data_IF_499747380279
#
_entry.id   IF_499747380279
#
_cell.length_a   1.000
_cell.length_b   1.000
_cell.length_c   1.000
_cell.angle_alpha   90.00
_cell.angle_beta   90.00
_cell.angle_gamma   90.00
#
_symmetry.space_group_name_H-M   'P 1'
#
loop_
_entity.id
_entity.type
_entity.pdbx_description
1 polymer ?
#
# COMPACT_ATOMS: atom_id res chain seq x y z
N UNK A 1 18.05 -20.64 -22.95
CA UNK A 1 18.26 -18.72 -22.32
C UNK A 1 17.98 -19.34 -20.96
N UNK A 2 19.26 -18.58 -20.22
CA UNK A 2 19.32 -19.14 -18.96
C UNK A 2 18.03 -18.34 -18.00
N UNK A 3 17.25 -18.52 -17.80
CA UNK A 3 16.17 -18.21 -16.66
C UNK A 3 17.04 -18.06 -15.41
N UNK A 4 17.09 -17.09 -14.61
CA UNK A 4 17.80 -17.26 -13.51
C UNK A 4 16.70 -17.08 -12.46
N UNK A 5 16.65 -18.04 -11.76
CA UNK A 5 15.67 -18.12 -10.13
C UNK A 5 16.62 -17.50 -9.46
N UNK A 6 15.69 -16.80 -8.85
CA UNK A 6 16.04 -16.16 -7.26
C UNK A 6 16.46 -17.10 -5.96
N UNK A 7 15.83 -18.05 -5.89
CA UNK A 7 15.76 -19.25 -5.21
C UNK A 7 17.24 -20.06 -5.72
N UNK A 8 17.24 -20.47 -6.70
CA UNK A 8 18.91 -20.55 -7.44
C UNK A 8 20.17 -20.24 -6.96
N UNK A 9 20.18 -19.33 -7.16
CA UNK A 9 21.32 -18.03 -7.16
C UNK A 9 21.69 -18.18 -5.59
N UNK A 10 21.00 -18.01 -4.79
CA UNK A 10 21.03 -17.67 -3.20
C UNK A 10 21.80 -18.94 -2.97
N UNK A 11 22.09 -20.18 -3.12
CA UNK A 11 22.33 -21.18 -2.66
C UNK A 11 23.96 -21.83 -2.84
N UNK A 12 23.69 -21.69 -4.92
CA UNK A 12 24.79 -22.33 -5.62
C UNK A 12 26.73 -21.80 -5.56
N UNK A 13 26.54 -19.95 -4.53
CA UNK A 13 27.77 -20.17 -4.13
C UNK A 13 28.24 -20.92 -3.11
N UNK A 14 28.35 -21.71 -2.41
CA UNK A 14 28.47 -22.70 -2.15
C UNK A 14 28.69 -24.08 -2.22
N UNK A 15 28.16 -24.49 -3.06
CA UNK A 15 28.19 -25.97 -3.70
C UNK A 15 29.00 -26.20 -4.67
N UNK A 16 29.94 -27.24 -4.42
CA UNK A 16 31.26 -27.55 -5.82
C UNK A 16 29.60 -28.31 -6.68
N UNK A 17 30.03 -27.86 -7.89
CA UNK A 17 29.27 -28.38 -9.21
C UNK A 17 29.10 -29.58 -9.32
N UNK A 18 28.67 -30.39 -9.23
CA UNK A 18 28.36 -32.03 -9.34
C UNK A 18 28.27 -32.40 -10.52
N UNK A 19 28.85 -33.02 -11.62
CA UNK A 19 28.19 -33.64 -12.78
C UNK A 19 27.29 -34.47 -12.85
N UNK A 20 26.55 -35.12 -11.82
CA UNK A 20 25.32 -35.25 -11.74
C UNK A 20 23.93 -34.04 -11.43
N UNK A 21 23.02 -33.87 -12.17
CA UNK A 21 21.98 -33.17 -12.53
C UNK A 21 20.95 -33.56 -11.28
N UNK A 22 21.05 -33.22 -9.89
CA UNK A 22 20.38 -33.63 -8.67
C UNK A 22 19.26 -32.86 -8.67
N UNK A 23 18.20 -31.58 -9.44
CA UNK A 23 17.67 -31.28 -9.83
C UNK A 23 17.21 -30.99 -10.93
N UNK A 24 16.62 -32.46 -11.54
CA UNK A 24 15.61 -31.90 -12.69
C UNK A 24 14.65 -30.82 -12.34
N UNK A 25 14.49 -29.60 -13.05
CA UNK A 25 13.68 -29.15 -13.06
C UNK A 25 12.25 -29.49 -12.90
N UNK A 26 11.79 -29.75 -11.94
CA UNK A 26 10.67 -30.22 -12.24
C UNK A 26 9.44 -28.90 -11.60
N UNK A 27 9.08 -28.57 -12.74
CA UNK A 27 7.54 -27.83 -13.23
C UNK A 27 6.77 -27.89 -12.45
N UNK A 28 6.90 -29.02 -11.33
CA UNK A 28 5.42 -29.51 -10.60
C UNK A 28 5.03 -28.70 -9.37
N UNK A 29 4.84 -27.48 -9.84
CA UNK A 29 3.98 -26.89 -9.00
C UNK A 29 3.15 -25.87 -10.03
N UNK A 30 2.50 -25.14 -9.08
CA UNK A 30 1.01 -24.23 -9.58
C UNK A 30 1.27 -22.87 -9.55
N UNK A 31 1.68 -22.25 -10.61
CA UNK A 31 1.70 -20.12 -10.37
C UNK A 31 0.11 -20.20 -10.33
N UNK A 32 -0.18 -19.56 -9.83
CA UNK A 32 -1.19 -18.63 -9.19
C UNK A 32 -1.27 -17.10 -9.67
N UNK A 33 -2.15 -16.53 -9.80
CA UNK A 33 -2.14 -14.68 -10.37
C UNK A 33 -0.99 -14.42 -10.34
N UNK A 34 -0.61 -14.89 -11.48
CA UNK A 34 0.77 -13.92 -12.37
C UNK A 34 0.40 -12.80 -12.78
N UNK A 35 1.80 -12.31 -12.64
CA UNK A 35 1.70 -10.71 -13.46
C UNK A 35 2.76 -10.66 -13.81
N UNK A 36 2.94 -9.61 -14.70
CA UNK A 36 4.19 -9.49 -15.61
C UNK A 36 4.50 -7.59 -15.90
N UNK A 37 5.81 -7.23 -15.26
CA UNK A 37 6.13 -5.58 -15.28
C UNK A 37 7.49 -5.95 -16.35
N UNK A 38 7.70 -4.35 -16.84
CA UNK A 38 8.84 -5.00 -17.19
C UNK A 38 9.71 -2.88 -16.48
N UNK A 39 10.69 -3.66 -16.15
CA UNK A 39 11.78 -2.24 -15.14
C UNK A 39 13.15 -2.66 -15.84
N UNK A 40 13.45 -1.13 -16.14
CA UNK A 40 14.91 -1.39 -17.10
C UNK A 40 15.45 -1.66 -17.94
N UNK A 41 14.11 -2.31 -19.16
CA UNK A 41 14.38 -3.05 -20.08
C UNK A 41 14.32 -4.46 -19.79
N UNK A 42 14.38 -5.38 -18.33
CA UNK A 42 14.00 -6.34 -17.55
C UNK A 42 12.71 -6.83 -17.66
N UNK A 43 12.18 -8.28 -17.87
CA UNK A 43 10.65 -8.08 -17.79
C UNK A 43 10.99 -9.44 -16.18
N UNK A 44 10.10 -8.56 -15.34
CA UNK A 44 9.88 -9.28 -14.39
C UNK A 44 8.92 -10.49 -14.51
N UNK A 45 8.34 -11.60 -14.21
CA UNK A 45 7.11 -12.36 -13.97
C UNK A 45 6.74 -12.23 -12.48
N UNK A 46 5.76 -12.37 -12.04
CA UNK A 46 5.46 -12.50 -10.17
C UNK A 46 4.46 -13.43 -10.05
N UNK A 47 4.30 -14.29 -9.22
CA UNK A 47 3.01 -15.37 -9.24
C UNK A 47 3.24 -15.99 -7.94
N UNK A 48 2.12 -16.25 -7.24
CA UNK A 48 2.18 -17.24 -6.10
C UNK A 48 2.15 -18.62 -6.99
N UNK A 49 3.27 -19.07 -6.26
CA UNK A 49 3.86 -20.63 -6.57
C UNK A 49 3.48 -21.54 -5.31
N UNK A 50 2.61 -22.42 -5.73
CA UNK A 50 2.83 -23.80 -4.71
C UNK A 50 3.42 -24.88 -5.15
N UNK A 51 4.40 -25.41 -4.41
CA UNK A 51 5.05 -26.65 -5.05
C UNK A 51 6.22 -26.69 -4.64
N UNK A 52 7.32 -27.82 -5.12
CA UNK A 52 8.33 -27.90 -4.50
C UNK A 52 9.73 -26.90 -4.73
N UNK A 53 9.99 -26.18 -3.83
CA UNK A 53 11.05 -25.09 -4.30
C UNK A 53 12.48 -25.19 -3.06
N UNK A 54 13.77 -24.42 -3.58
CA UNK A 54 14.79 -24.97 -2.61
C UNK A 54 14.62 -24.55 -1.01
N UNK A 55 13.72 -23.66 -0.64
CA UNK A 55 12.82 -23.47 0.95
C UNK A 55 12.58 -24.98 1.49
N UNK A 56 12.36 -26.05 0.95
CA UNK A 56 11.85 -27.68 1.11
C UNK A 56 13.28 -28.02 1.79
N UNK A 57 14.23 -28.00 0.35
CA UNK A 57 15.78 -28.84 0.42
C UNK A 57 16.32 -27.88 1.65
N UNK A 58 16.17 -27.03 1.93
CA UNK A 58 17.02 -26.26 2.86
C UNK A 58 16.39 -26.68 4.63
N UNK A 59 15.21 -26.53 4.78
CA UNK A 59 14.19 -27.33 5.96
C UNK A 59 14.59 -28.90 6.07
N UNK A 60 15.04 -29.41 5.18
CA UNK A 60 15.37 -31.08 5.34
C UNK A 60 16.63 -30.61 5.29
N UNK A 61 17.36 -30.09 4.90
CA UNK A 61 19.19 -29.82 5.41
C UNK A 61 19.42 -29.26 7.29
N UNK A 62 18.18 -28.68 7.46
CA UNK A 62 18.40 -27.64 8.85
C UNK A 62 18.22 -28.85 9.92
N UNK A 63 17.41 -30.35 9.17
CA UNK A 63 16.95 -30.79 10.31
C UNK A 63 15.66 -30.66 11.12
N UNK A 64 14.74 -29.72 10.86
CA UNK A 64 13.83 -29.06 11.61
C UNK A 64 12.96 -29.59 10.86
N UNK A 65 12.95 -30.95 10.53
CA UNK A 65 11.59 -31.78 10.20
C UNK A 65 11.16 -32.67 11.40
N UNK A 66 9.55 -32.90 11.29
CA UNK A 66 9.40 -33.94 12.36
C UNK A 66 7.62 -34.40 11.85
N UNK A 67 7.21 -34.75 12.25
CA UNK A 67 6.21 -36.31 11.38
C UNK A 67 4.72 -35.20 11.14
N UNK A 68 4.66 -33.88 12.31
CA UNK A 68 4.14 -32.86 12.23
C UNK A 68 4.23 -31.36 11.69
N UNK A 69 5.42 -31.53 11.17
CA UNK A 69 6.14 -30.80 10.49
C UNK A 69 7.33 -31.49 9.40
N UNK A 70 6.55 -31.99 8.44
CA UNK A 70 7.27 -32.62 7.23
C UNK A 70 7.80 -31.55 5.87
N UNK A 71 8.97 -31.45 5.51
CA UNK A 71 9.92 -30.78 4.96
C UNK A 71 9.03 -29.98 3.34
N UNK A 72 7.66 -30.61 3.17
CA UNK A 72 7.03 -29.50 2.36
C UNK A 72 5.71 -29.91 2.93
N UNK A 73 4.77 -28.90 2.45
CA UNK A 73 3.28 -28.76 2.56
C UNK A 73 2.79 -28.47 1.36
N UNK A 74 1.45 -28.71 1.47
CA UNK A 74 0.87 -28.48 0.32
C UNK A 74 -0.29 -27.10 0.46
N UNK A 75 0.33 -26.53 1.26
CA UNK A 75 0.05 -25.24 2.02
C UNK A 75 0.93 -24.13 2.02
N UNK A 76 2.37 -24.68 1.54
CA UNK A 76 2.93 -24.22 1.18
C UNK A 76 3.18 -23.18 0.01
N UNK A 77 3.07 -21.76 0.12
CA UNK A 77 2.79 -20.60 -0.55
C UNK A 77 3.69 -20.00 -0.58
N UNK A 78 4.45 -19.55 -1.86
CA UNK A 78 5.66 -18.74 -1.97
C UNK A 78 5.11 -17.54 -2.90
N UNK A 79 5.82 -16.40 -2.58
CA UNK A 79 5.79 -15.42 -3.71
C UNK A 79 7.27 -15.93 -5.09
N UNK A 80 6.73 -16.01 -6.16
CA UNK A 80 7.71 -16.57 -6.66
C UNK A 80 8.19 -15.39 -7.93
N UNK A 81 9.19 -14.87 -7.97
CA UNK A 81 10.21 -13.54 -9.15
C UNK A 81 10.54 -14.26 -9.78
N UNK A 82 10.97 -14.14 -11.42
CA UNK A 82 11.13 -15.04 -12.12
C UNK A 82 12.10 -13.15 -13.08
N UNK A 83 12.87 -13.28 -13.58
CA UNK A 83 13.44 -12.20 -14.40
C UNK A 83 13.93 -12.56 -15.87
N UNK A 84 13.78 -12.17 -17.01
CA UNK A 84 14.46 -12.82 -18.22
C UNK A 84 16.19 -12.33 -18.22
N UNK A 85 16.30 -11.58 -17.31
CA UNK A 85 17.82 -10.87 -17.57
C UNK A 85 18.20 -11.49 -15.74
N UNK A 86 19.47 -10.85 -15.35
CA UNK A 86 20.22 -10.94 -14.04
C UNK A 86 18.61 -10.28 -13.06
N UNK A 87 18.98 -10.56 -12.24
CA UNK A 87 17.50 -9.99 -11.51
C UNK A 87 18.48 -9.66 -9.87
N UNK A 88 17.29 -8.37 -10.22
CA UNK A 88 17.87 -7.11 -8.80
C UNK A 88 17.29 -7.71 -8.10
N UNK A 89 17.80 -7.87 -6.35
CA UNK A 89 16.91 -8.50 -5.47
C UNK A 89 16.41 -7.58 -4.78
N UNK A 90 16.51 -6.16 -5.08
CA UNK A 90 15.93 -4.88 -4.59
C UNK A 90 14.23 -4.73 -5.52
N UNK A 91 14.49 -5.05 -6.53
CA UNK A 91 13.43 -4.81 -7.31
C UNK A 91 12.75 -5.70 -7.18
N UNK A 92 12.85 -7.27 -6.77
CA UNK A 92 12.42 -8.68 -6.60
C UNK A 92 11.90 -8.09 -5.30
N UNK A 93 11.92 -7.69 -4.22
CA UNK A 93 11.45 -7.29 -2.89
C UNK A 93 10.56 -6.17 -2.83
N UNK A 94 10.83 -5.40 -3.67
CA UNK A 94 9.83 -4.06 -3.75
C UNK A 94 8.28 -4.54 -4.95
N UNK A 95 8.67 -6.08 -5.59
CA UNK A 95 7.28 -6.38 -6.25
C UNK A 95 6.72 -7.57 -5.69
N UNK A 96 7.52 -8.21 -4.51
CA UNK A 96 6.86 -8.95 -3.85
C UNK A 96 5.98 -8.17 -2.69
N UNK A 97 6.28 -6.85 -2.37
CA UNK A 97 5.45 -6.41 -1.25
C UNK A 97 4.54 -6.26 -2.18
N UNK A 98 4.68 -5.13 -3.95
CA UNK A 98 3.73 -4.64 -4.12
C UNK A 98 2.34 -5.99 -4.78
N UNK A 99 2.99 -6.97 -4.82
CA UNK A 99 1.98 -8.07 -5.18
C UNK A 99 1.31 -8.29 -4.43
N UNK A 100 1.52 -8.55 -3.14
CA UNK A 100 0.95 -8.77 -1.76
C UNK A 100 -0.02 -7.60 -1.38
N UNK A 101 0.30 -6.39 -1.44
CA UNK A 101 -0.59 -5.09 -1.49
C UNK A 101 -1.83 -5.38 -2.54
N UNK A 102 -1.45 -5.88 -3.84
CA UNK A 102 -2.57 -5.68 -4.46
C UNK A 102 -3.96 -7.28 -4.81
N UNK A 103 -3.41 -8.38 -3.67
CA UNK A 103 -3.94 -9.13 -2.94
C UNK A 103 -4.87 -8.66 -1.87
N UNK A 104 -4.39 -8.22 -1.07
CA UNK A 104 -4.84 -7.50 0.21
C UNK A 104 -6.00 -6.28 -0.81
N UNK A 105 -5.65 -5.06 -1.58
CA UNK A 105 -6.80 -4.13 -1.80
C UNK A 105 -7.59 -4.38 -2.91
N UNK A 106 -6.87 -5.46 -3.96
CA UNK A 106 -8.16 -6.18 -5.21
C UNK A 106 -9.02 -7.34 -4.92
N UNK A 107 -8.45 -7.69 -3.78
CA UNK A 107 -9.35 -9.18 -3.45
C UNK A 107 -9.84 -8.92 -2.03
N UNK A 108 -9.48 -8.23 -1.23
CA UNK A 108 -9.58 -8.83 0.42
C UNK A 108 -8.72 -9.76 0.99
N UNK A 109 -7.65 -10.23 0.49
CA UNK A 109 -7.02 -11.43 0.45
C UNK A 109 -5.84 -11.22 2.07
N UNK A 110 -6.10 -11.87 2.93
CA UNK A 110 -5.18 -11.21 3.76
C UNK A 110 -3.84 -12.36 3.83
N UNK A 111 -2.51 -12.04 3.31
CA UNK A 111 -1.78 -12.79 3.43
C UNK A 111 -0.26 -11.67 3.56
N UNK A 112 0.85 -12.59 4.14
CA UNK A 112 1.77 -11.92 5.22
C UNK A 112 3.33 -12.42 4.74
N UNK A 113 3.89 -12.08 4.76
CA UNK A 113 5.61 -12.97 4.30
C UNK A 113 5.69 -13.69 5.87
N UNK A 114 5.52 -15.02 6.06
CA UNK A 114 5.80 -15.87 6.84
C UNK A 114 7.78 -15.69 7.95
N UNK A 115 7.74 -15.25 8.41
CA UNK A 115 9.15 -15.10 9.43
C UNK A 115 9.29 -16.85 9.72
N UNK A 116 8.99 -17.78 8.84
CA UNK A 116 9.21 -18.74 9.08
C UNK A 116 8.25 -20.25 8.57
N UNK A 117 8.34 -21.58 9.39
CA UNK A 117 7.78 -22.33 9.25
C UNK A 117 6.18 -21.64 9.74
N UNK A 118 4.94 -21.95 8.89
CA UNK A 118 3.62 -22.06 9.10
C UNK A 118 3.40 -22.37 10.40
N UNK A 119 2.66 -21.98 11.52
CA UNK A 119 2.48 -22.62 12.39
C UNK A 119 0.92 -23.32 12.51
N UNK A 120 0.82 -24.39 12.20
CA UNK A 120 -0.45 -25.66 12.17
C UNK A 120 -1.76 -25.05 12.81
N UNK A 121 -1.28 -24.41 14.27
CA UNK A 121 -2.82 -23.97 14.57
C UNK A 121 -2.96 -22.77 14.24
N UNK A 122 -2.95 -22.18 13.18
CA UNK A 122 -3.13 -20.75 13.51
C UNK A 122 -3.88 -20.12 11.89
N UNK A 123 -4.35 -21.14 11.00
CA UNK A 123 -5.08 -21.18 9.62
C UNK A 123 -5.37 -21.86 8.92
N UNK A 124 -6.88 -22.02 9.11
CA UNK A 124 -7.79 -22.91 8.39
C UNK A 124 -7.96 -22.18 7.15
N UNK A 125 -6.89 -21.95 5.89
CA UNK A 125 -7.38 -21.49 4.52
C UNK A 125 -8.06 -22.69 4.27
N UNK A 126 -9.33 -22.39 3.24
CA UNK A 126 -9.97 -23.46 2.66
C UNK A 126 -9.18 -23.67 1.47
N UNK A 127 -8.39 -24.70 1.16
CA UNK A 127 -7.26 -24.45 -0.33
C UNK A 127 -7.91 -24.41 -1.46
N UNK A 128 -9.26 -24.83 -1.34
CA UNK A 128 -10.30 -24.57 -2.70
C UNK A 128 -10.28 -23.50 -3.03
N UNK A 129 -11.04 -21.91 -2.03
CA UNK A 129 -10.48 -20.67 -2.06
C UNK A 129 -9.58 -20.63 -3.17
N UNK A 130 -8.43 -20.45 -2.80
CA UNK A 130 -7.28 -20.48 -3.58
C UNK A 130 -7.02 -20.74 -5.10
N UNK A 131 -7.43 -22.43 -5.14
CA UNK A 131 -7.00 -22.74 -6.22
C UNK A 131 -7.95 -23.09 -7.42
N UNK A 132 -9.82 -22.29 -6.95
CA UNK A 132 -10.76 -22.16 -8.15
C UNK A 132 -10.76 -20.90 -8.99
N UNK A 133 -10.21 -19.52 -8.62
CA UNK A 133 -10.55 -18.29 -9.04
C UNK A 133 -9.00 -17.79 -9.93
N UNK A 134 -9.31 -17.34 -11.06
CA UNK A 134 -8.15 -16.36 -11.86
C UNK A 134 -8.32 -15.16 -11.42
N UNK A 135 -7.97 -14.20 -10.00
CA UNK A 135 -7.78 -12.98 -9.57
C UNK A 135 -7.13 -12.17 -10.21
N UNK A 136 -7.88 -11.20 -11.62
CA UNK A 136 -7.05 -9.79 -11.52
C UNK A 136 -6.44 -9.50 -10.91
N UNK A 137 -5.13 -8.94 -10.86
CA UNK A 137 -4.51 -7.84 -10.03
C UNK A 137 -4.26 -6.55 -10.95
N UNK A 138 -3.98 -5.75 -10.18
CA UNK A 138 -3.53 -4.32 -11.14
C UNK A 138 -2.23 -4.30 -11.25
N UNK A 139 -1.50 -3.75 -11.99
CA UNK A 139 -0.38 -4.07 -12.26
C UNK A 139 0.13 -3.02 -10.83
N UNK A 140 1.33 -4.21 -10.93
CA UNK A 140 2.46 -4.19 -9.97
C UNK A 140 3.13 -2.65 -9.85
N UNK A 141 3.19 -2.00 -8.69
CA UNK A 141 3.73 -0.56 -8.31
C UNK A 141 5.05 -0.59 -7.53
N UNK A 142 5.88 -0.20 -8.27
CA UNK A 142 7.12 0.07 -8.18
C UNK A 142 7.98 1.27 -8.48
N UNK A 143 9.11 1.60 -7.61
CA UNK A 143 10.13 3.09 -7.73
C UNK A 143 9.96 3.63 -6.56
N UNK A 144 10.91 4.66 -6.67
CA UNK A 144 11.41 5.20 -5.02
C UNK A 144 10.14 5.81 -4.03
N UNK A 145 9.94 5.31 -2.68
CA UNK A 145 8.77 5.14 -1.65
C UNK A 145 8.06 4.39 -1.87
N UNK A 146 7.42 3.49 -2.43
CA UNK A 146 6.55 2.91 -3.06
C UNK A 146 6.62 1.41 -2.03
N UNK A 147 7.70 0.73 -1.78
CA UNK A 147 8.35 -0.58 -0.88
C UNK A 147 7.86 0.01 0.48
N UNK A 148 8.40 1.18 1.18
CA UNK A 148 7.77 1.42 2.33
C UNK A 148 6.49 2.01 2.67
N UNK A 149 6.13 2.91 1.69
CA UNK A 149 4.16 3.10 1.65
C UNK A 149 3.49 1.72 1.84
N UNK A 150 3.75 0.56 1.16
CA UNK A 150 3.38 -0.85 0.64
C UNK A 150 3.14 -1.34 2.44
N UNK A 151 4.39 -1.18 2.61
CA UNK A 151 4.79 -1.52 3.94
C UNK A 151 3.66 -1.48 5.42
N UNK A 152 3.82 -0.16 5.11
CA UNK A 152 3.01 0.48 5.87
C UNK A 152 1.61 0.10 6.07
N UNK A 153 0.59 -0.18 4.94
CA UNK A 153 -0.11 0.04 3.96
C UNK A 153 -0.23 -1.55 5.31
N UNK A 154 0.17 -2.65 4.22
CA UNK A 154 0.05 -3.88 4.77
C UNK A 154 -0.18 -4.58 6.26
N UNK A 155 1.22 -3.65 6.96
CA UNK A 155 1.23 -4.01 8.35
C UNK A 155 -0.70 -3.37 9.15
N UNK A 156 -0.76 -2.25 8.33
CA UNK A 156 -2.34 -2.06 9.07
C UNK A 156 -3.30 -2.48 8.51
N UNK A 157 -2.88 -3.21 7.34
CA UNK A 157 -4.55 -4.17 6.92
C UNK A 157 -4.52 -5.50 7.84
N UNK A 158 -3.24 -6.13 8.14
CA UNK A 158 -3.06 -7.00 9.05
C UNK A 158 -3.90 -7.22 10.83
N UNK A 159 -3.39 -5.97 10.85
CA UNK A 159 -3.49 -6.12 12.63
C UNK A 159 -5.45 -6.09 12.98
N UNK A 160 -5.40 -6.75 13.98
CA UNK A 160 -6.71 -7.13 14.43
C UNK A 160 -7.28 -6.32 15.27
N UNK A 161 -6.48 -5.19 16.16
CA UNK A 161 -7.55 -3.96 16.67
C UNK A 161 -7.74 -3.31 15.52
N UNK A 162 -8.74 -2.69 15.71
CA UNK A 162 -9.10 -1.71 14.89
C UNK A 162 -8.85 -0.31 15.40
N UNK A 163 -8.32 0.00 16.35
CA UNK A 163 -7.95 1.24 16.56
C UNK A 163 -6.19 0.91 16.05
N UNK A 164 -5.43 0.65 15.79
CA UNK A 164 -4.31 0.10 15.36
C UNK A 164 -4.31 0.27 13.53
N UNK A 165 -5.45 -0.51 13.29
CA UNK A 165 -5.95 -0.09 11.78
C UNK A 165 -6.23 1.63 11.57
N UNK A 166 -7.01 2.34 12.37
CA UNK A 166 -7.25 3.82 11.72
C UNK A 166 -5.53 4.52 12.28
N UNK A 167 -5.48 3.84 13.06
CA UNK A 167 -3.51 4.60 12.59
C UNK A 167 -2.69 3.91 11.45
N UNK A 168 -2.62 3.09 11.30
CA UNK A 168 -2.13 2.74 10.33
C UNK A 168 -2.63 3.40 9.11
N UNK A 169 -3.65 3.08 8.82
CA UNK A 169 -4.55 4.04 7.54
C UNK A 169 -4.28 5.21 7.46
N UNK A 170 -4.59 6.31 9.01
CA UNK A 170 -4.06 7.52 8.67
C UNK A 170 -2.58 7.55 8.41
N UNK A 171 -1.66 6.77 8.92
CA UNK A 171 -0.46 6.80 8.62
C UNK A 171 0.41 6.92 7.13
N UNK A 172 -0.89 5.93 6.28
CA UNK A 172 -0.26 5.61 4.77
C UNK A 172 -1.19 7.45 3.95
N UNK A 173 -2.16 7.64 4.31
CA UNK A 173 -2.74 9.43 4.06
C UNK A 173 -1.66 10.09 4.67
N UNK A 174 -1.24 10.38 5.92
CA UNK A 174 0.10 11.19 6.24
C UNK A 174 1.55 11.38 5.64
N UNK A 175 1.79 9.70 5.34
CA UNK A 175 2.88 9.96 4.33
C UNK A 175 2.54 10.46 2.81
N UNK A 176 1.51 10.53 2.02
CA UNK A 176 1.82 10.85 0.78
C UNK A 176 1.16 12.32 1.02
N UNK A 177 0.63 12.91 2.18
CA UNK A 177 0.14 14.43 2.01
C UNK A 177 1.65 15.16 2.04
N UNK A 178 2.82 14.76 2.26
CA UNK A 178 4.15 16.19 1.56
C UNK A 178 3.95 16.03 0.02
N UNK A 179 3.41 15.18 -0.26
CA UNK A 179 4.11 14.83 -2.02
C UNK A 179 2.71 15.78 -2.40
N UNK A 180 1.48 15.85 -2.35
CA UNK A 180 0.57 16.23 -2.78
C UNK A 180 0.90 18.10 -2.12
N UNK A 181 1.16 18.16 -1.12
CA UNK A 181 1.68 19.95 -0.63
C UNK A 181 2.50 20.42 -1.86
N UNK A 182 3.89 19.41 -1.85
CA UNK A 182 4.72 19.68 -2.85
C UNK A 182 4.54 19.94 -4.66
N UNK A 183 3.31 19.17 -4.78
CA UNK A 183 2.67 18.97 -6.55
C UNK A 183 2.12 20.51 -6.32
N UNK A 184 0.94 20.84 -5.42
CA UNK A 184 0.07 21.90 -5.73
C UNK A 184 1.07 23.43 -5.41
N UNK A 185 1.64 23.37 -5.08
CA UNK A 185 3.17 24.25 -4.96
C UNK A 185 3.92 24.59 -6.08
N UNK A 186 4.24 23.49 -6.58
CA UNK A 186 4.92 23.41 -8.23
C UNK A 186 4.19 23.89 -8.81
N UNK A 187 2.70 23.48 -9.25
CA UNK A 187 1.61 23.78 -9.96
C UNK A 187 1.18 25.21 -10.08
N UNK A 188 1.00 25.75 -9.01
CA UNK A 188 0.80 27.05 -8.24
C UNK A 188 1.74 28.30 -8.62
N UNK A 189 3.33 28.07 -8.62
CA UNK A 189 3.93 28.51 -9.02
C UNK A 189 4.72 28.37 -10.53
N UNK A 190 4.29 27.26 -10.84
CA UNK A 190 4.04 27.25 -12.65
C UNK A 190 3.48 28.19 -13.32
N UNK A 191 2.46 28.05 -12.84
CA UNK A 191 1.15 28.84 -13.34
C UNK A 191 1.43 30.59 -13.25
N UNK A 192 2.05 30.70 -12.08
CA UNK A 192 2.25 32.44 -11.76
C UNK A 192 3.67 32.83 -12.71
N UNK A 193 4.73 31.76 -13.36
CA UNK A 193 5.60 32.15 -13.80
C UNK A 193 4.90 32.00 -15.58
N UNK A 194 4.25 31.65 -15.73
CA UNK A 194 3.77 31.51 -16.89
C UNK A 194 2.92 32.75 -17.10
N UNK A 195 2.78 33.69 -16.82
CA UNK A 195 2.18 35.01 -16.35
C UNK A 195 3.85 36.12 -17.73
N UNK A 196 2.82 36.61 -18.20
CA UNK A 196 3.53 37.84 -18.83
C UNK A 196 4.69 38.86 -18.06
N UNK A 197 4.49 38.87 -17.08
CA UNK A 197 4.91 39.84 -16.30
C UNK A 197 6.07 39.18 -15.52
N UNK A 198 6.56 37.75 -16.02
CA UNK A 198 8.07 37.18 -15.87
C UNK A 198 9.38 37.80 -16.54
N UNK A 199 9.20 38.55 -17.44
CA UNK A 199 9.99 39.55 -18.37
C UNK A 199 10.11 40.87 -18.09
N UNK A 200 9.32 41.48 -17.43
CA UNK A 200 9.64 42.87 -16.17
C UNK A 200 8.46 42.84 -15.06
N UNK A 201 9.61 41.63 -14.39
CA UNK A 201 9.02 41.63 -12.82
C UNK A 201 8.65 42.71 -12.22
N UNK A 202 7.73 42.90 -11.10
CA UNK A 202 6.74 44.14 -10.59
C UNK A 202 7.33 43.25 -9.18
N UNK A 203 6.86 44.83 -7.95
CA UNK A 203 6.62 44.48 -6.59
C UNK A 203 5.28 43.44 -6.26
N UNK A 204 4.66 43.56 -7.07
CA UNK A 204 3.42 42.70 -6.65
C UNK A 204 3.75 41.40 -7.45
N UNK A 205 3.77 41.12 -8.33
CA UNK A 205 4.41 39.65 -8.97
C UNK A 205 5.17 39.11 -8.02
N UNK A 206 6.63 39.49 -7.67
CA UNK A 206 7.47 38.77 -6.23
C UNK A 206 6.86 38.80 -5.20
N UNK A 207 5.65 39.77 -4.63
CA UNK A 207 4.90 39.25 -3.60
C UNK A 207 3.89 38.16 -3.78
N UNK A 208 3.52 37.50 -5.03
CA UNK A 208 2.28 37.12 -5.23
C UNK A 208 3.34 35.70 -5.04
N UNK A 209 4.34 35.62 -5.88
CA UNK A 209 4.91 34.53 -5.34
C UNK A 209 5.85 34.32 -4.39
N UNK A 210 6.25 34.88 -3.07
CA UNK A 210 6.38 35.07 -1.80
C UNK A 210 5.05 34.39 -0.83
N UNK A 211 3.78 34.95 -1.56
CA UNK A 211 2.50 34.42 -1.09
C UNK A 211 1.89 33.11 -1.14
N UNK A 212 2.43 33.05 -2.03
CA UNK A 212 2.48 30.96 -2.56
C UNK A 212 2.83 30.08 -1.77
N UNK A 213 4.59 31.17 -1.59
CA UNK A 213 5.42 30.05 -0.62
C UNK A 213 4.53 29.89 1.20
N UNK A 214 4.56 31.32 1.37
CA UNK A 214 4.06 31.29 2.30
C UNK A 214 2.54 30.34 2.80
N UNK A 215 1.70 30.53 1.77
CA UNK A 215 0.73 29.81 2.21
C UNK A 215 0.69 28.02 1.97
N UNK A 216 1.96 27.76 1.16
CA UNK A 216 2.23 26.04 1.18
C UNK A 216 3.31 25.79 2.57
N UNK A 217 3.45 26.97 3.19
CA UNK A 217 4.55 26.26 4.47
C UNK A 217 3.06 26.12 5.77
N UNK A 218 1.91 26.90 5.87
CA UNK A 218 1.25 27.09 6.80
C UNK A 218 0.35 25.38 6.29
N UNK A 219 0.56 25.41 5.01
CA UNK A 219 -0.65 24.02 4.93
C UNK A 219 0.63 22.98 5.20
N UNK A 220 1.57 22.36 5.19
CA UNK A 220 2.18 21.74 5.15
C UNK A 220 2.54 21.73 6.77
N UNK A 221 2.55 22.48 7.92
CA UNK A 221 2.67 22.90 9.57
C UNK A 221 1.75 22.25 10.15
N UNK A 222 0.51 21.91 9.70
CA UNK A 222 -0.37 21.53 10.22
C UNK A 222 -0.55 20.27 9.79
N UNK A 223 -0.82 18.63 10.86
CA UNK A 223 -1.18 17.63 10.43
C UNK A 223 -2.58 17.20 9.74
N UNK A 224 -3.50 18.35 10.82
CA UNK A 224 -5.11 18.33 10.24
C UNK A 224 -5.07 18.77 8.67
N UNK A 225 -4.72 20.35 7.88
CA UNK A 225 -4.01 20.23 6.63
C UNK A 225 -3.70 19.39 6.00
N UNK A 226 -2.63 18.67 6.09
CA UNK A 226 -2.15 17.78 5.60
C UNK A 226 -3.01 16.42 5.00
N UNK A 227 -3.59 16.10 5.90
CA UNK A 227 -4.96 14.98 5.75
C UNK A 227 -6.25 15.49 4.86
N UNK A 228 -6.32 16.86 5.53
CA UNK A 228 -7.81 17.33 4.32
C UNK A 228 -6.66 17.40 3.02
N UNK A 229 -5.80 18.22 2.85
CA UNK A 229 -5.15 18.21 1.47
C UNK A 229 -5.63 16.98 0.69
N UNK A 230 -4.60 15.75 1.37
CA UNK A 230 -4.20 14.53 1.08
C UNK A 230 -5.95 13.63 0.78
N UNK A 231 -6.96 13.68 1.69
CA UNK A 231 -8.36 13.07 1.63
C UNK A 231 -9.25 14.25 0.21
N UNK A 232 -8.86 15.05 0.49
CA UNK A 232 -10.11 15.72 -0.78
C UNK A 232 -9.01 15.63 -2.14
N UNK A 233 -7.69 15.48 -2.31
CA UNK A 233 -6.87 15.50 -3.53
C UNK A 233 -7.59 13.74 -4.81
N UNK A 234 -7.39 13.03 -3.66
CA UNK A 234 -7.68 11.57 -3.55
C UNK A 234 -9.13 10.73 -3.57
N UNK A 235 -9.57 11.90 -3.55
CA UNK A 235 -11.01 10.84 -2.88
C UNK A 235 -12.82 11.76 -3.26
N UNK A 236 -13.73 11.56 -3.63
CA UNK A 236 -14.53 11.90 -3.50
C UNK A 236 -15.82 10.89 -3.21
N UNK A 237 -16.71 11.70 -2.45
CA UNK A 237 -17.85 11.24 -1.39
C UNK A 237 -18.45 10.07 -1.82
N UNK A 238 -18.67 9.88 -3.83
CA UNK A 238 -19.58 8.70 -4.26
C UNK A 238 -18.91 7.24 -4.26
N UNK A 239 -17.05 7.79 -4.12
CA UNK A 239 -16.51 6.54 -4.17
C UNK A 239 -16.28 5.83 -3.05
N UNK A 240 -16.63 6.39 -1.83
CA UNK A 240 -16.81 5.40 -0.40
C UNK A 240 -18.20 5.63 0.60
N UNK A 241 -19.42 6.09 0.05
CA UNK A 241 -20.37 6.51 0.01
C UNK A 241 -21.16 5.22 1.01
N UNK A 242 -20.92 3.78 0.00
CA UNK A 242 -21.60 2.51 0.44
C UNK A 242 -21.13 2.22 1.52
N UNK A 243 -19.54 2.27 2.01
CA UNK A 243 -18.87 1.86 3.39
C UNK A 243 -18.81 3.29 4.49
N UNK A 244 -19.63 4.31 3.90
CA UNK A 244 -19.54 5.66 4.86
C UNK A 244 -20.43 5.23 6.26
N UNK A 245 -19.45 5.61 7.26
CA UNK A 245 -20.49 5.43 8.54
C UNK A 245 -21.33 6.76 8.53
N UNK A 246 -23.08 6.10 9.38
CA UNK A 246 -23.93 6.40 9.18
C UNK A 246 -23.81 8.10 10.10
N UNK A 247 -23.15 8.34 10.78
CA UNK A 247 -22.96 9.43 11.87
C UNK A 247 -22.32 10.47 10.91
N UNK A 248 -21.65 10.15 9.95
CA UNK A 248 -20.95 11.33 8.84
C UNK A 248 -22.08 11.55 7.52
N UNK A 249 -22.92 10.51 6.98
CA UNK A 249 -23.98 10.46 6.62
C UNK A 249 -25.25 11.78 6.95
N UNK A 250 -26.01 12.33 5.70
CA UNK A 250 -27.13 13.27 6.10
C UNK A 250 -28.23 12.32 6.33
N UNK A 251 -28.66 12.57 7.68
CA UNK A 251 -29.85 12.08 8.46
C UNK A 251 -30.53 10.97 7.46
N UNK A 252 -31.42 11.69 6.41
CA UNK A 252 -32.42 11.59 5.20
C UNK A 252 -31.81 11.19 3.71
N UNK A 253 -30.79 10.71 3.59
CA UNK A 253 -30.47 10.47 2.29
C UNK A 253 -30.01 8.83 2.13
N UNK A 254 -30.22 8.20 1.65
CA UNK A 254 -29.76 7.00 1.84
C UNK A 254 -29.00 7.18 0.11
N UNK A 255 -28.80 7.81 -0.93
CA UNK A 255 -28.09 7.52 -1.74
C UNK A 255 -27.30 9.12 -2.27
N UNK A 256 -25.79 8.73 -2.85
CA UNK A 256 -25.18 9.90 -3.16
C UNK A 256 -25.85 10.92 -4.07
N UNK A 257 -26.31 10.43 -5.29
CA UNK A 257 -26.67 11.20 -6.27
C UNK A 257 -27.67 12.07 -6.22
N UNK A 258 -28.27 12.08 -4.59
CA UNK A 258 -29.38 13.00 -4.27
C UNK A 258 -28.15 13.87 -3.39
N UNK A 259 -27.52 14.03 -2.96
CA UNK A 259 -26.31 15.44 -2.45
C UNK A 259 -26.01 16.30 -3.33
N UNK A 260 -26.15 17.46 -2.83
CA UNK A 260 -25.92 18.57 -3.65
C UNK A 260 -23.98 18.85 -3.78
N UNK A 261 -23.45 19.52 -4.53
CA UNK A 261 -22.16 19.54 -4.27
C UNK A 261 -21.76 20.61 -3.03
N UNK A 262 -22.69 20.91 -2.23
CA UNK A 262 -21.77 21.27 -1.05
C UNK A 262 -22.49 20.85 0.56
N UNK A 263 -23.49 19.81 -0.03
CA UNK A 263 -23.84 18.83 0.94
C UNK A 263 -22.57 17.72 0.82
N UNK A 264 -22.49 17.22 -0.02
CA UNK A 264 -20.84 16.47 -0.60
C UNK A 264 -20.02 17.22 -0.07
N UNK A 265 -19.35 18.23 -0.66
CA UNK A 265 -18.05 18.99 0.16
C UNK A 265 -18.34 18.75 1.93
N UNK A 266 -19.46 19.04 2.05
CA UNK A 266 -19.61 19.40 4.04
C UNK A 266 -19.58 17.38 4.31
N UNK A 267 -19.59 16.23 3.90
CA UNK A 267 -19.44 15.45 4.59
C UNK A 267 -17.90 15.31 4.26
N UNK A 268 -17.31 15.17 3.26
CA UNK A 268 -15.75 15.24 2.95
C UNK A 268 -15.29 15.88 4.44
N UNK A 269 -15.42 16.94 4.35
CA UNK A 269 -14.91 17.93 5.60
C UNK A 269 -15.26 17.36 7.27
N UNK A 270 -15.98 16.78 7.55
CA UNK A 270 -16.67 16.04 8.26
C UNK A 270 -16.18 14.79 8.87
N UNK A 271 -15.97 14.32 7.61
CA UNK A 271 -15.09 13.22 7.38
C UNK A 271 -13.30 13.20 7.76
N UNK A 272 -12.90 14.54 7.58
CA UNK A 272 -11.29 14.79 7.36
C UNK A 272 -11.49 14.83 8.74
N UNK A 273 -12.34 15.58 9.20
CA UNK A 273 -12.19 16.06 10.90
C UNK A 273 -12.33 15.06 11.67
N UNK A 274 -13.39 14.22 11.17
CA UNK A 274 -13.36 12.77 12.40
C UNK A 274 -12.07 11.74 12.16
N UNK A 275 -11.38 11.92 10.96
CA UNK A 275 -9.79 11.11 10.62
C UNK A 275 -8.60 12.11 11.39
N UNK A 276 -8.69 12.89 11.43
CA UNK A 276 -7.99 13.71 12.70
C UNK A 276 -8.15 13.84 13.90
N UNK A 277 -9.22 14.07 14.52
CA UNK A 277 -9.34 13.99 15.80
C UNK A 277 -9.39 12.63 15.96
N UNK A 278 -10.17 11.92 15.73
CA UNK A 278 -10.19 9.88 15.96
C UNK A 278 -8.50 9.61 15.79
N UNK A 279 -7.70 9.80 15.29
CA UNK A 279 -6.17 9.71 15.11
C UNK A 279 -5.81 10.38 16.52
N UNK A 280 -5.78 11.39 16.53
CA UNK A 280 -5.34 12.16 17.83
C UNK A 280 -5.67 11.12 19.49
N UNK A 281 -6.98 11.30 19.47
CA UNK A 281 -7.80 10.58 19.97
C UNK A 281 -7.44 9.41 20.96
N UNK A 282 -6.70 8.57 20.18
CA UNK A 282 -6.07 7.06 19.93
C UNK A 282 -4.73 7.15 19.93
N UNK A 283 -3.91 7.97 19.51
CA UNK A 283 -2.62 8.25 19.78
C UNK A 283 -1.92 8.64 21.24
N UNK A 284 -3.29 9.91 21.92
CA UNK A 284 -3.01 10.70 23.04
C UNK A 284 -4.17 9.81 24.61
N UNK A 285 -4.24 8.68 23.86
CA UNK A 285 -5.46 8.01 25.01
C UNK A 285 -5.08 7.97 25.97
N UNK A 286 -3.64 7.94 26.47
CA UNK A 286 -2.69 7.14 27.70
C UNK A 286 -1.92 8.90 28.68
N UNK A 287 -2.66 10.32 27.74
CA UNK A 287 -1.85 11.18 28.89
C UNK A 287 -2.73 12.41 27.93
N UNK A 288 -3.83 12.87 28.75
CA UNK A 288 -4.33 14.50 28.90
C UNK A 288 -5.10 14.58 27.26
N UNK A 289 -6.13 13.90 26.23
CA UNK A 289 -6.69 14.40 25.62
C UNK A 289 -7.91 14.54 25.93
N UNK A 290 -8.39 15.93 25.15
CA UNK A 290 -9.63 16.79 25.61
C UNK A 290 -10.58 15.98 24.23
N UNK A 291 -11.97 15.50 24.56
CA UNK A 291 -12.70 15.01 23.15
C UNK A 291 -13.29 16.55 22.77
N UNK A 292 -13.51 16.75 21.85
CA UNK A 292 -13.82 17.58 21.00
C UNK A 292 -15.17 17.09 20.66
N UNK A 293 -15.51 16.10 20.48
CA UNK A 293 -16.88 15.41 19.61
C UNK A 293 -17.15 15.53 18.59
N UNK A 294 -15.83 14.89 17.95
CA UNK A 294 -16.23 14.81 16.49
C UNK A 294 -14.87 13.87 15.96
N UNK A 295 -14.68 13.03 17.30
CA UNK A 295 -13.64 11.69 16.85
C UNK A 295 -14.97 10.40 16.54
N UNK A 296 -14.85 9.42 15.79
CA UNK A 296 -15.39 8.29 15.81
C UNK A 296 -16.03 7.91 16.93
N UNK A 297 -17.25 7.24 16.97
CA UNK A 297 -17.61 6.38 17.56
C UNK A 297 -17.72 4.81 17.90
N UNK A 298 -17.25 4.48 19.19
CA UNK A 298 -16.29 3.54 19.16
C UNK A 298 -17.54 2.21 17.92
N UNK A 299 -18.62 2.21 18.54
CA UNK A 299 -19.70 1.32 17.88
C UNK A 299 -19.24 1.63 16.21
N UNK A 300 -18.69 2.55 15.17
CA UNK A 300 -18.86 2.86 14.22
C UNK A 300 -16.99 2.90 13.46
N UNK A 301 -16.25 2.65 14.65
CA UNK A 301 -14.67 2.21 14.52
C UNK A 301 -14.43 1.48 13.47
N UNK A 302 -15.19 0.13 13.29
CA UNK A 302 -15.02 -0.67 11.95
C UNK A 302 -15.02 -0.45 10.68
N UNK A 303 -16.23 0.10 10.56
CA UNK A 303 -17.12 0.63 9.20
C UNK A 303 -16.26 1.80 8.84
N UNK A 304 -15.54 2.95 10.18
CA UNK A 304 -14.68 3.98 9.65
C UNK A 304 -13.14 3.31 9.29
N UNK A 305 -12.40 2.06 9.55
CA UNK A 305 -11.91 1.62 9.12
C UNK A 305 -11.90 1.37 7.77
N UNK A 306 -12.83 1.00 7.54
CA UNK A 306 -12.94 0.17 6.32
C UNK A 306 -13.18 1.38 4.62
N UNK A 307 -13.48 2.34 5.26
CA UNK A 307 -13.67 3.87 4.79
C UNK A 307 -12.29 4.36 4.22
N UNK A 308 -10.77 4.27 5.92
CA UNK A 308 -10.03 4.63 5.61
C UNK A 308 -9.19 4.09 4.59
N UNK A 309 -9.42 2.49 4.59
CA UNK A 309 -8.36 1.17 3.98
C UNK A 309 -8.68 1.77 2.64
N UNK A 310 -10.03 2.14 2.09
CA UNK A 310 -10.21 2.36 0.68
C UNK A 310 -9.32 3.98 0.25
N UNK A 311 -9.78 5.10 1.32
CA UNK A 311 -8.98 6.50 0.81
C UNK A 311 -7.54 5.58 0.80
N UNK A 312 -7.12 4.81 1.70
CA UNK A 312 -5.43 4.71 1.91
C UNK A 312 -4.97 3.71 0.51
N UNK A 313 -6.14 2.81 0.18
CA UNK A 313 -5.09 2.41 -1.12
C UNK A 313 -5.47 3.32 -2.48
N UNK A 314 -6.84 4.22 -2.56
CA UNK A 314 -6.58 5.24 -3.77
C UNK A 314 -5.29 6.01 -3.17
N UNK A 315 -4.81 6.81 -2.17
CA UNK A 315 -3.85 7.44 -1.77
C UNK A 315 -2.21 6.86 -2.42
N UNK A 316 -2.10 5.39 -2.40
CA UNK A 316 -1.16 4.52 -2.73
C UNK A 316 -1.21 4.89 -4.61
N UNK A 317 -2.38 4.45 -4.96
CA UNK A 317 -2.51 4.56 -6.22
C UNK A 317 -1.97 5.96 -7.00
N UNK A 318 -2.80 6.48 -6.66
CA UNK A 318 -2.21 8.36 -6.62
C UNK A 318 -0.72 8.60 -6.36
N UNK A 319 0.13 8.11 -5.47
CA UNK A 319 1.39 8.46 -5.25
C UNK A 319 2.39 7.49 -6.05
N UNK A 320 1.47 6.40 -6.75
CA UNK A 320 2.55 5.60 -7.56
C UNK A 320 2.42 6.61 -8.97
N UNK A 321 1.11 7.01 -9.59
CA UNK A 321 1.31 7.57 -10.47
C UNK A 321 2.18 8.77 -10.67
N UNK A 322 2.81 9.39 -9.57
CA UNK A 322 3.39 10.20 -9.64
C UNK A 322 5.05 10.44 -10.38
N UNK A 323 5.49 10.87 -10.62
CA UNK A 323 6.85 11.50 -11.16
C UNK A 323 7.61 10.84 -9.91
N UNK A 324 8.74 10.31 -9.84
CA UNK A 324 9.70 10.15 -8.85
C UNK A 324 10.25 10.89 -8.04
N UNK A 325 10.88 12.15 -9.14
CA UNK A 325 11.73 13.64 -8.94
C UNK A 325 10.21 14.19 -8.09
N UNK A 326 9.33 13.94 -8.26
CA UNK A 326 8.18 15.04 -7.53
C UNK A 326 7.56 14.40 -6.15
N UNK A 327 8.15 12.93 -5.88
CA UNK A 327 7.85 12.18 -4.60
C UNK A 327 8.83 12.69 -3.50
N UNK A 328 7.91 13.02 -2.25
CA UNK A 328 8.51 13.05 -0.91
C UNK A 328 8.74 11.79 0.21
N UNK A 329 9.47 11.30 0.07
CA UNK A 329 9.87 10.60 1.22
C UNK A 329 10.65 10.95 2.20
N UNK A 330 9.52 10.43 3.52
CA UNK A 330 10.38 10.56 4.88
C UNK A 330 11.36 9.72 5.03
N UNK A 331 12.71 10.10 4.80
CA UNK A 331 13.91 9.66 5.27
C UNK A 331 14.10 9.02 6.43
#
# INVERSE_FOLDING_TARGET
>A
MNVSDYDTNMFLESLKASANAIVNKTTEGIELWASETTISEAKYKIALFNGVCIYHLLVEKSGNVDKDFPSYFDDDYFVRITCDSEIDFKVADSLAVSFIFELHATHNIKVSFSEGRADSSTTYYDPDELKGQSYRIFPLLYGLGIKELLELYSTAKMADDTDYKILGFTKVIEYISPTIAKEELLASVSLELTSPTIFAPTSEFIIGLSEIFKKHQNDISKDSELIRLAVTTVTQISDIWDCLPKYIKPKQTERVDMLDDNTRKSCIEDLITSIYDTRNEIAHAKANYEKKGKECPLRDRMQFSIVLDKIAVRCIRWFALQPEEKRVVLS
#
